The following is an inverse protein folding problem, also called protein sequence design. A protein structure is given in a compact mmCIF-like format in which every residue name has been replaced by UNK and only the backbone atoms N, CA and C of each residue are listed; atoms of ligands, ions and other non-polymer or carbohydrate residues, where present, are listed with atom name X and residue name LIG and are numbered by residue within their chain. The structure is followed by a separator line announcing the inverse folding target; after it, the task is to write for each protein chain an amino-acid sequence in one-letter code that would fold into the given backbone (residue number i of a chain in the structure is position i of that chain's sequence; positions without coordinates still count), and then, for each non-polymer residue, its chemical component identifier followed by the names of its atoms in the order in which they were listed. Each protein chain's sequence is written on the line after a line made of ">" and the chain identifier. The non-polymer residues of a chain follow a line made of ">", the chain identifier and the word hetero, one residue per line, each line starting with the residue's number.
data_IF_758221876345
#
_entry.id   IF_758221876345
#
_cell.length_a   1.000
_cell.length_b   1.000
_cell.length_c   1.000
_cell.angle_alpha   90.00
_cell.angle_beta   90.00
_cell.angle_gamma   90.00
#
_symmetry.space_group_name_H-M   'P 1'
#
loop_
_entity.id
_entity.type
_entity.pdbx_description
1 polymer ?
#
# COMPACT_ATOMS: atom_id res chain seq x y z
N UNK A 1 14.82 27.56 15.82
CA UNK A 1 15.39 26.65 16.46
C UNK A 1 15.56 25.43 15.58
N UNK A 2 15.82 25.76 14.00
CA UNK A 2 15.78 25.07 13.19
C UNK A 2 16.36 23.47 13.40
N UNK A 3 15.81 22.46 13.68
CA UNK A 3 16.56 20.96 13.97
C UNK A 3 16.43 20.36 12.55
N UNK A 4 17.69 20.84 12.48
CA UNK A 4 18.48 20.35 10.98
C UNK A 4 18.49 18.63 11.73
N UNK A 5 18.04 17.70 11.69
CA UNK A 5 18.13 16.17 11.79
C UNK A 5 19.25 15.99 10.65
N UNK A 6 20.35 15.78 11.19
CA UNK A 6 21.81 15.35 10.43
C UNK A 6 21.05 13.87 10.36
N UNK A 7 20.75 13.32 9.18
CA UNK A 7 20.39 12.14 8.74
C UNK A 7 22.12 11.61 8.49
N UNK A 8 22.25 10.79 9.41
CA UNK A 8 23.48 9.61 8.97
C UNK A 8 23.58 9.32 7.90
N UNK A 9 24.82 9.13 7.33
CA UNK A 9 25.16 8.06 5.57
C UNK A 9 24.40 6.45 5.65
N UNK A 10 24.13 5.99 7.02
CA UNK A 10 23.22 4.50 6.59
C UNK A 10 21.66 5.08 5.95
N UNK A 11 21.33 5.86 7.00
CA UNK A 11 20.00 6.38 6.72
C UNK A 11 19.64 6.79 5.24
N UNK A 12 20.47 7.68 5.20
CA UNK A 12 20.82 7.73 2.73
C UNK A 12 20.71 6.71 2.16
N UNK A 13 21.78 6.31 2.32
CA UNK A 13 22.11 4.46 1.70
C UNK A 13 21.14 3.84 1.93
N UNK A 14 20.18 3.55 3.02
CA UNK A 14 19.01 3.24 2.96
C UNK A 14 17.61 3.62 2.19
N UNK A 15 18.34 5.14 2.31
CA UNK A 15 16.69 5.41 1.25
C UNK A 15 17.01 5.73 -0.07
N UNK A 16 18.49 5.22 -0.96
CA UNK A 16 18.77 5.02 -2.22
C UNK A 16 18.77 3.55 -2.19
N UNK A 17 18.31 2.32 -1.27
CA UNK A 17 18.26 1.20 -1.89
C UNK A 17 16.99 0.98 -2.41
N UNK A 18 17.02 0.33 -3.63
CA UNK A 18 15.85 -0.22 -4.58
C UNK A 18 15.00 -1.63 -3.87
N UNK A 19 13.81 -1.24 -4.03
CA UNK A 19 12.60 -2.15 -3.39
C UNK A 19 13.26 -3.64 -3.81
N UNK A 20 13.88 -4.29 -2.90
CA UNK A 20 14.07 -5.62 -2.89
C UNK A 20 12.73 -6.51 -2.36
N UNK A 21 11.72 -7.15 -3.04
CA UNK A 21 10.80 -8.20 -2.67
C UNK A 21 11.75 -9.51 -2.37
N UNK A 22 11.81 -10.33 -1.08
CA UNK A 22 12.08 -11.09 -1.10
C UNK A 22 11.14 -12.51 -0.28
N UNK A 23 10.32 -13.39 -0.79
CA UNK A 23 9.21 -13.96 -0.49
C UNK A 23 9.77 -15.68 -0.85
N UNK A 24 9.20 -16.42 0.10
CA UNK A 24 9.52 -18.06 0.19
C UNK A 24 8.31 -18.73 0.85
N UNK A 25 7.62 -19.52 -0.28
CA UNK A 25 6.37 -20.23 -0.07
C UNK A 25 6.47 -21.20 -0.31
N UNK A 26 5.80 -22.18 1.20
CA UNK A 26 5.36 -23.41 1.12
C UNK A 26 5.15 -24.13 -0.14
N UNK A 27 4.02 -23.37 -1.16
CA UNK A 27 3.66 -24.22 -2.04
C UNK A 27 4.55 -23.34 -2.88
N UNK A 28 5.14 -24.06 -3.66
CA UNK A 28 6.48 -23.18 -4.98
C UNK A 28 5.26 -22.25 -5.82
N UNK A 29 4.28 -23.06 -6.16
CA UNK A 29 3.62 -22.11 -7.42
C UNK A 29 2.72 -20.96 -6.73
N UNK A 30 2.84 -20.30 -5.55
CA UNK A 30 2.58 -19.65 -4.88
C UNK A 30 3.15 -18.45 -5.54
N UNK A 31 2.05 -17.49 -6.18
CA UNK A 31 2.87 -15.63 -6.89
C UNK A 31 3.85 -15.52 -6.26
N UNK A 32 4.75 -14.55 -6.35
CA UNK A 32 5.66 -13.72 -5.82
C UNK A 32 5.07 -12.70 -6.01
N UNK A 33 5.22 -12.14 -4.95
CA UNK A 33 4.46 -10.00 -5.12
C UNK A 33 5.20 -9.62 -6.97
N UNK A 34 4.84 -9.52 -7.45
CA UNK A 34 5.65 -8.87 -8.73
C UNK A 34 5.79 -7.18 -8.48
N UNK A 35 7.01 -6.80 -8.34
CA UNK A 35 7.25 -5.67 -8.12
C UNK A 35 7.43 -4.70 -9.51
N UNK A 36 6.09 -4.24 -9.62
CA UNK A 36 5.67 -2.96 -11.16
C UNK A 36 7.35 -2.35 -11.33
N UNK A 37 7.54 -2.02 -12.16
CA UNK A 37 8.49 -1.08 -12.68
C UNK A 37 8.76 -0.06 -12.69
N UNK A 38 7.52 0.82 -12.23
CA UNK A 38 7.75 2.37 -11.81
C UNK A 38 8.37 2.42 -10.02
N UNK A 39 7.96 1.34 -9.43
CA UNK A 39 8.03 1.19 -7.98
C UNK A 39 9.99 1.36 -7.99
N UNK A 40 9.84 0.49 -9.20
CA UNK A 40 11.97 0.27 -8.97
C UNK A 40 12.37 1.71 -9.34
N UNK A 41 11.77 2.35 -10.23
CA UNK A 41 12.56 3.62 -10.88
C UNK A 41 12.53 4.72 -10.22
N UNK A 42 12.14 5.02 -8.89
CA UNK A 42 11.51 6.17 -8.30
C UNK A 42 12.02 5.95 -6.33
N UNK A 43 13.42 5.63 -6.22
CA UNK A 43 13.60 5.44 -4.97
C UNK A 43 14.33 6.78 -4.80
N UNK A 44 14.78 7.42 -5.10
CA UNK A 44 15.45 8.73 -4.67
C UNK A 44 13.81 9.87 -4.69
N UNK A 45 13.86 9.95 -3.02
CA UNK A 45 12.95 11.64 -2.49
C UNK A 45 11.85 9.99 -1.60
N UNK A 46 11.68 9.44 -1.73
CA UNK A 46 10.05 8.38 -1.29
C UNK A 46 9.57 9.40 0.15
N UNK A 47 8.65 9.71 0.87
CA UNK A 47 8.35 9.71 2.28
C UNK A 47 8.66 8.38 2.92
N UNK A 48 8.87 8.15 3.94
CA UNK A 48 8.16 6.92 5.03
C UNK A 48 6.76 6.56 4.85
N UNK A 49 5.77 7.21 4.65
CA UNK A 49 4.86 7.20 4.31
C UNK A 49 4.23 6.59 2.65
N UNK A 50 4.85 7.01 1.30
CA UNK A 50 4.81 6.53 -0.03
C UNK A 50 5.78 5.68 0.48
N UNK A 51 6.55 4.96 0.83
CA UNK A 51 6.67 3.72 0.58
C UNK A 51 6.14 2.57 1.24
N UNK A 52 5.48 3.02 2.65
CA UNK A 52 4.36 2.09 3.14
C UNK A 52 3.25 1.65 2.08
N UNK A 53 2.77 2.81 1.89
CA UNK A 53 1.98 2.87 0.91
C UNK A 53 2.08 1.87 -0.07
N UNK A 54 2.97 2.09 -1.17
CA UNK A 54 3.32 1.70 -2.40
C UNK A 54 3.42 0.01 -1.68
N UNK A 55 3.87 -0.33 -1.05
CA UNK A 55 4.04 -1.59 -0.22
C UNK A 55 3.15 -2.13 -0.31
N UNK A 56 2.60 -1.91 0.92
CA UNK A 56 0.80 -2.01 1.26
C UNK A 56 0.05 -2.33 -0.25
N UNK A 57 0.07 -1.77 -1.21
CA UNK A 57 -0.60 -2.37 -2.56
C UNK A 57 -0.47 -3.39 -3.50
N UNK A 58 0.62 -3.47 -3.05
CA UNK A 58 1.53 -4.46 -3.67
C UNK A 58 0.83 -6.01 -2.60
N UNK A 59 0.78 -5.95 -1.62
CA UNK A 59 0.31 -6.82 -0.66
C UNK A 59 -0.51 -7.49 -1.17
N UNK A 60 -1.49 -6.42 -0.51
CA UNK A 60 -3.12 -6.29 -0.93
C UNK A 60 -3.75 -7.14 -2.62
N UNK A 61 -2.46 -6.55 -3.40
CA UNK A 61 -3.12 -7.20 -4.77
C UNK A 61 -2.57 -8.62 -5.08
N UNK A 62 -1.64 -9.42 -4.33
CA UNK A 62 -1.16 -10.51 -4.31
C UNK A 62 -1.85 -10.85 -3.64
N UNK A 63 -2.51 -10.86 -2.44
CA UNK A 63 -3.32 -11.37 -1.89
C UNK A 63 -5.05 -11.43 -2.32
N UNK A 64 -5.36 -10.77 -2.86
CA UNK A 64 -6.23 -10.47 -3.33
C UNK A 64 -6.63 -11.73 -4.55
N UNK A 65 -5.48 -11.76 -5.64
CA UNK A 65 -5.16 -12.02 -6.59
C UNK A 65 -5.48 -13.74 -6.34
N UNK A 66 -5.33 -14.47 -5.02
CA UNK A 66 -5.17 -15.56 -4.47
C UNK A 66 -6.38 -16.06 -3.86
N UNK A 67 -7.31 -15.07 -3.98
CA UNK A 67 -8.88 -15.48 -3.26
C UNK A 67 -9.80 -15.47 -4.61
N UNK A 68 -10.95 -16.22 -4.41
CA UNK A 68 -12.50 -16.60 -5.29
C UNK A 68 -12.57 -15.71 -5.07
N UNK A 69 -13.92 -15.98 -5.89
CA UNK A 69 -15.00 -14.91 -6.25
C UNK A 69 -15.61 -14.40 -4.92
N UNK A 70 -15.68 -15.35 -4.00
CA UNK A 70 -16.71 -15.09 -2.79
C UNK A 70 -16.24 -14.68 -1.53
N UNK A 71 -14.56 -14.26 -1.53
CA UNK A 71 -13.93 -13.69 -0.70
C UNK A 71 -13.54 -12.42 -1.32
N UNK A 72 -13.48 -11.08 -0.33
CA UNK A 72 -12.72 -10.06 -0.11
C UNK A 72 -11.72 -9.73 0.94
N UNK A 73 -10.98 -9.03 0.82
CA UNK A 73 -10.06 -8.20 1.12
C UNK A 73 -10.08 -7.37 2.70
N UNK A 74 -9.85 -7.96 3.62
CA UNK A 74 -10.21 -7.01 5.12
C UNK A 74 -9.03 -6.71 5.83
N UNK A 75 -8.83 -5.58 6.08
CA UNK A 75 -7.68 -5.30 6.91
C UNK A 75 -8.11 -5.33 8.89
N UNK A 76 -7.08 -6.06 9.51
CA UNK A 76 -7.25 -6.65 10.48
C UNK A 76 -5.97 -5.24 10.90
N UNK A 77 -5.93 -4.38 12.22
CA UNK A 77 -5.20 -3.52 12.97
C UNK A 77 -4.62 -4.36 14.21
N UNK A 78 -3.24 -5.31 14.34
CA UNK A 78 -3.32 -5.37 15.72
C UNK A 78 -2.76 -4.05 16.52
N UNK A 79 -3.11 -4.31 17.46
CA UNK A 79 -3.08 -3.46 18.93
C UNK A 79 -4.26 -2.49 19.19
N UNK A 80 -5.31 -2.09 18.44
CA UNK A 80 -6.62 -1.37 18.24
C UNK A 80 -7.58 -1.85 18.38
N UNK A 81 -8.89 -0.87 18.79
CA UNK A 81 -9.93 -1.65 19.47
C UNK A 81 -10.66 -1.67 17.56
N UNK A 82 -10.31 -0.93 16.47
CA UNK A 82 -11.17 -0.76 15.64
C UNK A 82 -11.69 -2.53 14.50
N UNK A 83 -10.65 -3.16 15.34
CA UNK A 83 -10.70 -4.82 14.87
C UNK A 83 -10.32 -4.99 13.44
N UNK A 84 -11.30 -5.74 12.74
CA UNK A 84 -11.08 -5.79 11.32
C UNK A 84 -12.27 -5.19 11.01
N UNK A 85 -11.38 -4.17 9.22
CA UNK A 85 -12.52 -3.35 8.10
C UNK A 85 -12.56 -4.06 6.97
N UNK A 86 -13.57 -3.86 6.64
CA UNK A 86 -13.66 -4.10 5.01
C UNK A 86 -12.82 -2.92 4.04
N UNK A 87 -12.06 -3.20 3.62
CA UNK A 87 -11.22 -1.96 2.79
C UNK A 87 -11.77 -1.88 1.68
N UNK A 88 -11.73 -0.15 1.28
CA UNK A 88 -12.48 0.18 0.10
C UNK A 88 -11.45 1.29 0.02
N UNK A 89 -10.76 1.45 0.52
CA UNK A 89 -9.31 2.47 0.08
C UNK A 89 -8.27 2.60 0.53
N UNK A 90 -7.27 3.21 0.35
CA UNK A 90 -6.08 3.72 0.67
C UNK A 90 -5.79 4.90 0.64
N UNK A 91 -4.33 5.53 1.78
CA UNK A 91 -4.43 6.75 0.97
C UNK A 91 -2.94 6.85 1.91
N UNK A 92 -2.25 8.01 1.65
CA UNK A 92 -0.93 8.37 2.51
C UNK A 92 -1.14 10.37 2.92
N UNK A 93 -0.29 10.40 3.24
CA UNK A 93 0.39 12.13 3.36
C UNK A 93 1.59 11.72 4.53
N UNK A 94 2.39 13.12 3.60
CA UNK A 94 3.76 12.95 3.71
C UNK A 94 4.03 13.36 5.00
N UNK A 95 5.00 13.14 5.88
CA UNK A 95 5.80 12.09 5.72
C UNK A 95 5.67 10.52 5.85
N UNK A 96 4.39 10.58 6.91
CA UNK A 96 4.51 9.30 7.75
C UNK A 96 3.17 9.23 8.46
N UNK A 97 2.37 9.54 7.96
CA UNK A 97 0.89 9.26 7.60
C UNK A 97 0.21 7.74 6.60
N UNK A 98 -0.22 6.55 7.03
CA UNK A 98 -1.25 6.01 5.96
C UNK A 98 -2.41 5.83 6.60
N UNK A 99 -3.32 6.09 5.54
CA UNK A 99 -5.09 5.86 6.21
C UNK A 99 -5.80 5.24 5.55
N UNK A 100 -6.66 4.42 5.86
CA UNK A 100 -7.33 3.31 5.42
C UNK A 100 -8.69 3.47 5.72
N UNK A 101 -9.57 3.18 4.33
CA UNK A 101 -10.84 3.73 4.44
C UNK A 101 -11.70 2.43 4.22
N UNK A 102 -12.69 2.14 4.84
CA UNK A 102 -13.68 1.05 4.77
C UNK A 102 -14.93 1.05 5.50
N UNK A 103 -15.62 -0.12 5.74
CA UNK A 103 -16.68 -0.16 6.93
C UNK A 103 -16.11 -1.27 7.63
N UNK A 104 -16.78 -1.18 9.06
CA UNK A 104 -16.50 -2.15 9.78
C UNK A 104 -17.67 -3.51 10.22
N UNK A 105 -17.54 -4.37 11.46
CA UNK A 105 -18.52 -5.46 11.15
C UNK A 105 -19.76 -5.41 10.96
N UNK A 106 -20.58 -3.44 11.39
CA UNK A 106 -21.83 -3.55 11.11
C UNK A 106 -22.13 -2.29 10.08
N UNK A 107 -20.51 -2.22 8.91
CA UNK A 107 -21.62 -1.78 7.99
C UNK A 107 -21.00 -0.23 8.15
N UNK A 108 -20.55 0.64 9.37
CA UNK A 108 -20.26 1.24 9.38
C UNK A 108 -19.28 2.11 8.66
N UNK A 109 -19.22 3.16 8.50
CA UNK A 109 -18.11 4.06 8.08
C UNK A 109 -17.14 4.03 8.57
N UNK A 110 -15.81 3.40 8.31
CA UNK A 110 -14.74 3.72 9.35
C UNK A 110 -13.27 4.49 8.29
N UNK A 111 -12.71 4.74 8.96
CA UNK A 111 -11.73 5.58 9.35
C UNK A 111 -10.36 5.08 10.10
N UNK A 112 -9.13 4.56 9.25
CA UNK A 112 -8.13 4.40 10.10
C UNK A 112 -6.93 5.31 9.73
N UNK A 113 -6.37 6.31 10.80
CA UNK A 113 -4.98 6.49 10.32
C UNK A 113 -4.13 5.94 11.40
N UNK A 114 -3.04 5.86 10.85
CA UNK A 114 -1.77 5.28 11.96
C UNK A 114 -0.42 6.08 11.19
N UNK A 115 0.17 6.48 11.71
CA UNK A 115 1.89 6.96 11.43
C UNK A 115 2.54 5.49 11.31
N UNK A 116 3.34 5.53 10.27
CA UNK A 116 4.28 4.53 9.74
C UNK A 116 5.23 3.73 10.84
N UNK A 117 5.82 4.14 11.81
CA UNK A 117 6.23 3.24 13.05
C UNK A 117 5.66 2.45 13.68
N UNK A 118 3.96 2.60 13.37
CA UNK A 118 2.95 1.72 14.26
C UNK A 118 2.62 1.15 13.51
N UNK A 119 2.85 0.59 12.23
CA UNK A 119 1.87 0.30 11.56
C UNK A 119 2.17 -1.69 10.92
N UNK A 120 1.45 -2.04 12.28
CA UNK A 120 0.94 -3.77 12.00
C UNK A 120 -0.33 -3.70 11.24
N UNK A 121 -0.43 -4.63 10.05
CA UNK A 121 -1.56 -5.04 8.94
C UNK A 121 -1.29 -6.71 8.75
N UNK A 122 -3.01 -6.81 9.19
CA UNK A 122 -2.79 -8.61 8.87
C UNK A 122 -4.26 -8.30 7.54
N UNK A 123 -3.70 -8.93 6.73
CA UNK A 123 -4.61 -9.25 5.91
C UNK A 123 -5.52 -10.38 5.93
N UNK A 124 -7.10 -10.15 5.73
CA UNK A 124 -8.08 -11.43 6.19
C UNK A 124 -8.72 -11.54 5.16
N UNK A 125 -9.16 -12.84 4.70
CA UNK A 125 -10.68 -12.98 3.41
C UNK A 125 -11.59 -13.20 4.22
N UNK A 126 -12.07 -12.22 3.58
CA UNK A 126 -13.78 -12.14 4.42
C UNK A 126 -15.25 -12.38 3.13
N UNK A 127 -15.67 -13.02 3.65
CA UNK A 127 -16.93 -13.19 2.53
C UNK A 127 -17.41 -11.93 1.80
N UNK A 128 -17.70 -11.77 0.56
CA UNK A 128 -18.58 -10.70 0.08
C UNK A 128 -19.72 -10.22 1.03
N UNK A 129 -19.97 -8.93 0.87
CA UNK A 129 -21.12 -8.39 1.20
C UNK A 129 -22.29 -9.61 0.69
N UNK A 130 -23.44 -9.73 0.92
CA UNK A 130 -24.63 -10.67 0.29
C UNK A 130 -25.41 -10.15 -0.54
N UNK A 131 -25.45 -8.20 -0.30
CA UNK A 131 -26.20 -8.08 -1.59
C UNK A 131 -24.75 -7.03 -2.94
N UNK A 132 -23.92 -7.82 -2.63
CA UNK A 132 -22.86 -7.24 -3.94
C UNK A 132 -22.80 -8.91 -5.16
N UNK A 133 -23.22 -8.37 -5.68
CA UNK A 133 -23.16 -9.40 -7.19
C UNK A 133 -21.61 -10.08 -7.33
N UNK A 134 -20.61 -9.36 -7.22
CA UNK A 134 -19.37 -9.45 -7.03
C UNK A 134 -18.00 -8.99 -6.08
N UNK A 135 -17.51 -9.82 -5.84
CA UNK A 135 -16.55 -9.42 -4.83
C UNK A 135 -15.77 -8.08 -4.90
N UNK A 136 -15.87 -7.16 -3.83
CA UNK A 136 -14.78 -5.99 -4.55
C UNK A 136 -13.49 -6.73 -4.32
N UNK A 137 -12.81 -5.78 -5.35
CA UNK A 137 -11.09 -6.08 -5.50
C UNK A 137 -10.42 -4.53 -5.64
N UNK A 138 -10.05 -3.73 -4.39
CA UNK A 138 -9.45 -2.32 -4.22
C UNK A 138 -8.31 -2.62 -4.68
N UNK A 139 -7.21 -3.58 -4.64
CA UNK A 139 -6.17 -4.03 -4.67
C UNK A 139 -5.59 -3.69 -6.26
N UNK A 140 -6.15 -4.19 -7.45
CA UNK A 140 -6.13 -4.31 -8.22
C UNK A 140 -6.41 -2.65 -8.91
N UNK A 141 -7.28 -2.01 -8.32
CA UNK A 141 -7.81 -0.49 -8.43
C UNK A 141 -6.71 0.60 -7.91
N UNK A 142 -5.79 0.24 -6.92
CA UNK A 142 -4.54 0.74 -6.08
C UNK A 142 -3.54 0.73 -6.87
N UNK A 143 -3.03 -0.82 -7.20
CA UNK A 143 -2.23 -1.12 -8.46
C UNK A 143 -2.12 0.30 -9.60
N UNK A 144 -3.23 -0.23 -10.37
CA UNK A 144 -3.42 0.88 -11.37
C UNK A 144 -3.54 2.18 -11.61
N UNK A 145 -4.00 2.66 -10.34
CA UNK A 145 -3.72 4.23 -10.21
C UNK A 145 -1.91 4.72 -9.65
N UNK A 146 -1.00 3.88 -8.65
CA UNK A 146 0.13 3.78 -8.76
C UNK A 146 0.77 3.47 -9.94
N UNK A 147 0.38 2.65 -11.18
CA UNK A 147 0.89 2.92 -11.82
C UNK A 147 1.26 4.20 -13.01
N UNK A 148 0.08 4.70 -13.44
CA UNK A 148 -0.91 6.03 -13.62
C UNK A 148 0.07 6.93 -13.41
N UNK A 149 0.31 7.18 -11.94
CA UNK A 149 0.85 7.49 -10.97
C UNK A 149 2.53 8.30 -11.64
N UNK A 150 3.35 7.25 -11.81
CA UNK A 150 4.63 6.56 -12.31
C UNK A 150 4.52 7.48 -13.63
N UNK A 151 3.62 6.92 -14.55
CA UNK A 151 3.84 7.30 -16.08
C UNK A 151 3.59 8.65 -15.86
N UNK A 152 3.03 9.55 -14.77
CA UNK A 152 2.56 11.32 -15.46
C UNK A 152 3.71 12.00 -14.63
N UNK A 153 4.53 11.37 -13.57
CA UNK A 153 5.69 11.93 -12.49
C UNK A 153 6.88 12.13 -13.74
N UNK A 154 6.95 11.31 -15.04
CA UNK A 154 8.14 11.04 -15.94
C UNK A 154 7.73 11.70 -16.89
N UNK A 155 6.95 12.61 -17.34
CA UNK A 155 6.68 13.63 -18.13
C UNK A 155 7.50 14.73 -18.23
N UNK A 156 9.05 14.80 -18.67
CA UNK A 156 9.66 15.54 -18.66
C UNK A 156 8.79 17.43 -19.25
N UNK A 157 8.97 17.83 -18.37
CA UNK A 157 8.45 19.17 -18.96
C UNK A 157 9.33 19.68 -20.23
N UNK A 158 8.42 20.21 -21.53
CA UNK A 158 8.83 20.80 -22.72
C UNK A 158 10.65 21.53 -22.51
N UNK A 159 11.09 21.51 -22.83
CA UNK A 159 12.34 22.25 -22.85
C UNK A 159 11.84 23.95 -22.66
N UNK A 160 11.75 24.84 -22.37
CA UNK A 160 12.17 26.47 -22.37
C UNK A 160 12.23 26.85 -23.42
N UNK A 161 11.62 27.05 -24.50
CA UNK A 161 12.42 28.08 -25.42
C UNK A 161 12.53 28.94 -25.08
N UNK A 162 14.12 29.79 -24.69
CA UNK A 162 14.32 30.89 -24.14
C UNK A 162 13.62 32.12 -25.27
#
# INVERSE_FOLDING_TARGET
>A
MTNDEIATAAEAHEADALPAVHEVHADPATGIVAVPEGLKRSAERKSAARWAYERLILYIRNFEQQLDSEHEVAIGFTGGDAGVIRIEGMGYFDPDIVTFYGADGTGAKTQVIQHVTQLNVLLRAMPKHIDQPKANRIGFRLARDLDAEDEAGDATPPPATD
#
